data_IF_874352944291
#
_entry.id   IF_874352944291
#
_cell.length_a   1.000
_cell.length_b   1.000
_cell.length_c   1.000
_cell.angle_alpha   90.00
_cell.angle_beta   90.00
_cell.angle_gamma   90.00
#
_symmetry.space_group_name_H-M   'P 1'
#
loop_
_entity.id
_entity.type
_entity.pdbx_description
1 polymer ?
#
# COMPACT_ATOMS: atom_id res chain seq x y z
N UNK A 1 -8.16 28.96 12.93
CA UNK A 1 -7.86 28.24 12.25
C UNK A 1 -7.10 26.68 12.27
N UNK A 2 -6.69 26.04 13.13
CA UNK A 2 -6.10 24.76 12.57
C UNK A 2 -7.64 23.87 13.46
N UNK A 3 -8.25 24.40 13.67
CA UNK A 3 -9.47 23.72 14.20
C UNK A 3 -10.11 23.11 13.39
N UNK A 4 -10.16 23.42 11.44
CA UNK A 4 -10.96 23.35 10.51
C UNK A 4 -10.87 22.09 10.07
N UNK A 5 -9.34 21.71 9.94
CA UNK A 5 -9.05 20.52 9.57
C UNK A 5 -9.44 19.03 9.78
N UNK A 6 -10.14 18.14 8.91
CA UNK A 6 -10.94 17.09 9.09
C UNK A 6 -9.61 16.00 9.38
N UNK A 7 -9.42 15.03 10.25
CA UNK A 7 -8.63 14.25 10.22
C UNK A 7 -9.17 12.73 10.23
N UNK A 8 -8.60 12.13 9.24
CA UNK A 8 -9.30 10.86 8.14
C UNK A 8 -8.62 9.37 9.13
N UNK A 9 -8.88 9.46 10.17
CA UNK A 9 -8.05 7.98 10.50
C UNK A 9 -8.47 6.82 9.42
N UNK A 10 -7.54 5.76 9.09
CA UNK A 10 -7.69 4.75 7.91
C UNK A 10 -7.44 3.35 8.48
N UNK A 11 -8.35 2.70 8.95
CA UNK A 11 -7.91 1.45 9.95
C UNK A 11 -8.37 0.21 9.14
N UNK A 12 -7.85 -0.80 9.29
CA UNK A 12 -8.17 -2.46 7.93
C UNK A 12 -8.39 -3.25 9.48
N UNK A 13 -9.59 -4.11 9.27
CA UNK A 13 -9.81 -5.44 10.33
C UNK A 13 -8.44 -6.17 10.33
N UNK A 14 -8.48 -6.67 11.61
CA UNK A 14 -7.56 -7.58 12.03
C UNK A 14 -8.01 -8.90 11.03
N UNK A 15 -6.78 -9.67 10.85
CA UNK A 15 -7.05 -10.97 10.44
C UNK A 15 -7.82 -12.49 11.50
N UNK A 16 -7.80 -12.13 12.83
CA UNK A 16 -8.91 -12.27 13.84
C UNK A 16 -10.26 -11.62 13.00
N UNK A 17 -10.49 -10.25 13.27
CA UNK A 17 -11.95 -10.08 12.98
C UNK A 17 -12.02 -10.50 11.51
N UNK A 18 -11.18 -10.82 10.36
CA UNK A 18 -11.67 -11.23 8.94
C UNK A 18 -12.16 -12.77 9.15
N UNK A 19 -11.58 -13.51 10.32
CA UNK A 19 -12.04 -14.76 10.53
C UNK A 19 -13.44 -14.74 11.21
N UNK A 20 -13.65 -14.50 11.97
CA UNK A 20 -14.68 -14.30 12.87
C UNK A 20 -16.17 -13.79 12.00
N UNK A 21 -16.03 -13.22 10.71
CA UNK A 21 -16.54 -12.97 9.42
C UNK A 21 -16.76 -13.84 8.92
N UNK A 22 -16.00 -14.48 8.36
CA UNK A 22 -16.01 -15.84 7.53
C UNK A 22 -16.06 -17.16 8.44
N UNK A 23 -16.13 -17.36 9.37
CA UNK A 23 -16.62 -18.47 10.26
C UNK A 23 -18.16 -18.25 11.31
N UNK A 24 -18.26 -17.16 11.73
CA UNK A 24 -19.34 -16.88 11.99
C UNK A 24 -19.03 -16.80 14.02
N UNK A 25 -17.96 -17.89 14.11
CA UNK A 25 -17.78 -17.84 15.59
C UNK A 25 -16.44 -18.31 16.23
N UNK A 26 -15.73 -17.79 16.99
CA UNK A 26 -14.50 -18.05 17.44
C UNK A 26 -14.14 -19.75 17.37
N UNK A 27 -14.92 -20.33 17.82
CA UNK A 27 -14.50 -21.83 17.67
C UNK A 27 -14.13 -22.52 16.31
N UNK A 28 -14.76 -22.19 15.70
CA UNK A 28 -14.80 -22.57 14.28
C UNK A 28 -13.72 -22.04 13.71
N UNK A 29 -13.09 -20.77 13.81
CA UNK A 29 -12.29 -19.68 13.24
C UNK A 29 -10.85 -20.69 13.70
N UNK A 30 -10.88 -21.13 15.44
CA UNK A 30 -9.75 -21.37 16.34
C UNK A 30 -9.43 -22.92 15.43
N UNK A 31 -10.84 -23.53 15.11
CA UNK A 31 -10.33 -25.19 14.60
C UNK A 31 -9.59 -24.92 13.25
N UNK A 32 -10.58 -24.46 12.45
CA UNK A 32 -9.41 -24.03 11.16
C UNK A 32 -8.34 -23.77 11.38
N UNK A 33 -7.66 -22.78 11.91
CA UNK A 33 -6.59 -21.92 11.89
C UNK A 33 -5.19 -23.35 12.66
N UNK A 34 -5.76 -23.91 13.54
CA UNK A 34 -4.61 -24.82 14.28
C UNK A 34 -4.88 -26.17 13.56
N UNK A 35 -6.17 -26.33 12.46
CA UNK A 35 -5.86 -27.32 11.20
C UNK A 35 -4.91 -27.24 10.50
N UNK A 36 -4.64 -26.11 9.97
CA UNK A 36 -3.57 -25.43 9.08
C UNK A 36 -2.46 -25.77 10.01
N UNK A 37 -2.27 -25.76 10.99
CA UNK A 37 -0.77 -25.85 11.65
C UNK A 37 -0.20 -24.18 12.65
N UNK A 38 -1.16 -23.59 12.51
CA UNK A 38 -1.24 -22.39 13.17
C UNK A 38 -1.14 -22.28 14.18
N UNK A 39 -0.75 -21.26 14.92
CA UNK A 39 -1.36 -21.12 16.76
C UNK A 39 -2.30 -19.76 16.74
N UNK A 40 -3.45 -20.16 17.10
CA UNK A 40 -4.74 -19.36 17.18
C UNK A 40 -4.12 -18.02 18.32
N UNK A 41 -3.16 -18.10 19.14
CA UNK A 41 -3.03 -17.25 19.90
C UNK A 41 -2.57 -16.27 19.44
N UNK A 42 -1.61 -16.40 18.29
CA UNK A 42 -1.00 -15.25 17.41
C UNK A 42 -2.17 -14.19 17.05
N UNK A 43 -3.17 -14.87 16.77
CA UNK A 43 -4.06 -13.89 16.03
C UNK A 43 -4.88 -13.35 16.90
N UNK A 44 -5.33 -13.84 18.12
CA UNK A 44 -5.71 -13.20 19.07
C UNK A 44 -4.75 -11.99 19.69
N UNK A 45 -3.17 -12.00 20.20
CA UNK A 45 -1.97 -11.27 20.35
C UNK A 45 -2.23 -10.29 19.47
N UNK A 46 -2.13 -10.20 17.93
CA UNK A 46 -2.04 -9.31 17.05
C UNK A 46 -3.49 -8.55 17.12
N UNK A 47 -4.64 -8.98 17.30
CA UNK A 47 -5.97 -8.15 17.31
C UNK A 47 -5.88 -6.97 18.54
N UNK A 48 -6.06 -7.66 19.63
CA UNK A 48 -5.62 -6.95 21.24
C UNK A 48 -4.68 -5.81 21.03
N UNK A 49 -3.08 -6.11 20.17
CA UNK A 49 -2.55 -5.01 20.07
C UNK A 49 -2.85 -3.89 19.28
N UNK A 50 -3.28 -4.44 18.14
CA UNK A 50 -4.23 -3.51 17.18
C UNK A 50 -5.15 -2.52 17.94
N UNK A 51 -6.31 -3.49 18.83
CA UNK A 51 -7.33 -2.80 19.11
C UNK A 51 -6.80 -1.43 19.91
N UNK A 52 -6.03 -1.76 20.76
CA UNK A 52 -4.84 -0.63 21.52
C UNK A 52 -4.43 0.01 21.08
N UNK A 53 -3.90 -0.24 19.95
CA UNK A 53 -2.60 0.71 19.37
C UNK A 53 -4.12 2.32 18.25
N UNK A 54 -5.45 1.31 18.08
CA UNK A 54 -5.79 1.88 17.53
C UNK A 54 -6.76 3.06 18.39
N UNK A 55 -7.44 2.35 19.33
CA UNK A 55 -7.59 3.53 20.66
C UNK A 55 -7.18 4.33 21.31
N UNK A 56 -5.73 4.42 21.19
CA UNK A 56 -4.47 5.26 21.73
C UNK A 56 -4.73 6.25 20.47
N UNK A 57 -4.27 6.15 19.69
CA UNK A 57 -4.42 6.93 18.52
C UNK A 57 -5.68 7.72 18.46
N UNK A 58 -6.94 7.40 17.74
CA UNK A 58 -8.05 8.01 17.98
C UNK A 58 -8.16 9.07 18.98
N UNK A 59 -7.93 8.45 20.08
CA UNK A 59 -7.73 9.27 21.47
C UNK A 59 -6.97 10.59 21.18
N UNK A 60 -5.28 10.56 21.19
CA UNK A 60 -4.79 11.30 20.54
C UNK A 60 -5.26 12.66 19.31
N UNK A 61 -5.97 12.18 18.27
CA UNK A 61 -6.72 12.51 17.40
C UNK A 61 -7.81 13.41 17.96
N UNK A 62 -8.48 12.73 18.68
CA UNK A 62 -9.46 13.64 18.93
C UNK A 62 -9.68 14.98 19.85
N UNK A 63 -8.62 14.93 20.44
CA UNK A 63 -7.63 15.58 20.95
C UNK A 63 -7.16 17.15 20.55
N UNK A 64 -6.88 16.67 18.98
CA UNK A 64 -6.20 17.63 18.14
C UNK A 64 -7.35 18.50 17.29
N UNK A 65 -8.41 17.66 17.37
CA UNK A 65 -9.45 17.97 15.88
C UNK A 65 -10.51 17.06 15.47
N UNK A 66 -11.58 17.62 14.76
CA UNK A 66 -12.67 16.63 14.48
C UNK A 66 -12.06 14.98 13.69
N UNK A 67 -12.15 14.24 14.12
CA UNK A 67 -11.81 13.02 13.75
C UNK A 67 -13.37 11.80 13.02
N UNK A 68 -12.71 12.06 11.66
CA UNK A 68 -13.33 9.93 11.12
C UNK A 68 -12.63 9.27 10.82
N UNK A 69 -13.25 8.20 11.45
CA UNK A 69 -13.00 6.90 11.24
C UNK A 69 -13.40 6.38 9.80
N UNK A 70 -12.31 5.67 9.01
CA UNK A 70 -12.69 5.08 7.73
C UNK A 70 -12.18 3.66 7.67
N UNK A 71 -12.62 2.68 7.71
CA UNK A 71 -12.49 0.79 7.19
C UNK A 71 -11.62 0.80 6.13
N UNK A 72 -10.94 0.76 5.43
CA UNK A 72 -9.85 0.11 4.21
C UNK A 72 -11.16 -0.48 3.62
N UNK A 73 -12.17 -0.92 3.50
CA UNK A 73 -13.26 -1.32 2.20
C UNK A 73 -13.59 -0.10 2.11
N UNK A 74 -13.86 1.07 2.86
CA UNK A 74 -14.94 2.44 2.17
C UNK A 74 -13.77 2.94 1.69
N UNK A 75 -12.65 3.01 1.52
CA UNK A 75 -11.79 3.82 0.69
C UNK A 75 -11.87 4.12 -0.85
N UNK A 76 -12.62 3.27 -1.06
CA UNK A 76 -13.08 3.84 -3.02
C UNK A 76 -13.76 3.86 -3.09
N UNK A 77 -14.65 4.91 -1.95
CA UNK A 77 -16.28 5.47 -2.00
C UNK A 77 -16.15 6.63 -1.54
N UNK A 78 -15.31 6.63 -0.47
CA UNK A 78 -15.06 8.02 -0.06
C UNK A 78 -14.17 9.21 -0.74
N UNK A 79 -14.59 10.60 -0.70
CA UNK A 79 -14.03 11.51 -1.18
C UNK A 79 -13.39 12.42 -0.37
N UNK A 80 -11.84 12.38 -0.47
CA UNK A 80 -11.18 13.02 0.25
C UNK A 80 -11.11 14.75 0.02
N UNK A 81 -11.66 15.78 0.92
CA UNK A 81 -11.08 16.79 0.32
C UNK A 81 -9.96 16.87 0.70
N UNK A 82 -9.75 18.43 -0.29
CA UNK A 82 -7.74 18.83 -0.35
C UNK A 82 -7.29 19.19 1.33
N UNK A 83 -7.79 19.30 1.86
CA UNK A 83 -7.39 20.44 3.26
C UNK A 83 -7.62 18.90 4.31
N UNK A 84 -7.84 17.70 4.30
CA UNK A 84 -7.86 16.72 4.91
C UNK A 84 -6.94 16.10 5.06
N UNK A 85 -6.26 15.80 6.71
CA UNK A 85 -4.90 15.08 7.04
C UNK A 85 -5.19 13.50 7.04
N UNK A 86 -4.77 12.88 6.56
CA UNK A 86 -4.96 11.32 6.46
C UNK A 86 -3.93 10.73 7.66
N UNK A 87 -4.01 9.80 8.03
CA UNK A 87 -3.48 9.21 9.00
C UNK A 87 -4.07 7.69 9.13
N UNK A 88 -3.09 6.96 8.53
CA UNK A 88 -3.30 5.74 8.52
C UNK A 88 -2.38 4.88 9.54
N UNK A 89 -3.38 3.87 9.89
CA UNK A 89 -2.82 2.73 11.10
C UNK A 89 -2.94 1.64 10.39
N UNK A 90 -1.88 0.66 10.21
CA UNK A 90 -2.16 -0.67 9.49
C UNK A 90 -0.47 -1.08 9.04
N UNK A 91 -0.53 -1.54 7.90
CA UNK A 91 0.68 -2.10 7.16
C UNK A 91 1.01 -1.70 6.19
N UNK A 92 2.24 -1.53 5.56
CA UNK A 92 2.81 -0.98 3.92
C UNK A 92 1.97 -0.84 2.94
N UNK A 93 0.92 -2.51 2.94
CA UNK A 93 -0.43 -2.58 1.48
C UNK A 93 -1.49 -1.53 2.15
N UNK A 94 -1.73 -0.90 3.63
CA UNK A 94 -2.78 -0.07 3.83
C UNK A 94 -2.10 1.30 3.25
N UNK A 95 -1.34 1.89 3.49
CA UNK A 95 -0.69 3.00 2.76
C UNK A 95 -0.93 2.94 1.64
N UNK A 96 -0.23 1.95 0.93
CA UNK A 96 0.12 1.72 -0.87
C UNK A 96 -1.65 2.12 -1.51
N UNK A 97 -2.37 1.48 -0.61
CA UNK A 97 -3.74 1.76 -0.98
C UNK A 97 -4.71 2.73 -0.94
N UNK A 98 -4.14 3.36 0.22
CA UNK A 98 -4.91 4.38 -0.01
C UNK A 98 -4.02 5.38 -0.21
N UNK A 99 -2.79 5.66 -0.41
CA UNK A 99 -2.15 7.07 -1.49
C UNK A 99 -2.74 7.13 -2.71
N UNK A 100 -3.31 5.83 -3.63
CA UNK A 100 -4.38 6.23 -4.73
C UNK A 100 -5.00 7.04 -5.15
N UNK A 101 -5.97 7.09 -3.97
CA UNK A 101 -7.03 7.62 -3.57
C UNK A 101 -7.03 9.27 -3.60
N UNK A 102 -5.63 10.00 -3.40
CA UNK A 102 -5.08 11.30 -2.27
C UNK A 102 -4.53 11.86 -3.94
N UNK A 103 -4.84 13.30 -3.85
CA UNK A 103 -4.39 14.18 -4.20
C UNK A 103 -3.39 15.15 -3.94
N UNK A 104 -3.20 15.25 -3.36
CA UNK A 104 -1.87 15.64 -2.56
C UNK A 104 -1.90 16.23 -1.36
N UNK A 105 -2.94 15.43 -0.26
CA UNK A 105 -3.00 15.44 0.45
C UNK A 105 -1.74 14.74 1.54
N UNK A 106 -1.66 15.92 2.97
CA UNK A 106 -0.73 14.83 3.52
C UNK A 106 -0.89 13.38 4.40
N UNK A 107 0.04 12.56 4.36
CA UNK A 107 -0.44 11.22 4.75
C UNK A 107 0.63 11.09 5.80
N UNK A 108 -0.17 10.70 7.65
CA UNK A 108 1.11 10.33 8.44
C UNK A 108 0.46 8.31 8.66
N UNK A 109 2.05 8.13 8.24
CA UNK A 109 1.83 6.25 8.11
C UNK A 109 2.35 6.06 9.65
N UNK A 110 1.67 5.37 10.51
CA UNK A 110 1.68 4.70 12.15
C UNK A 110 1.69 3.07 11.88
N UNK A 111 3.10 2.68 12.37
CA UNK A 111 2.96 1.08 12.89
C UNK A 111 2.69 1.09 13.91
N UNK A 112 1.19 0.20 14.22
CA UNK A 112 0.30 -0.32 15.10
C UNK A 112 1.44 -1.23 15.73
N UNK A 113 2.51 -2.28 15.33
CA UNK A 113 2.67 -3.27 15.90
C UNK A 113 4.37 -3.36 15.39
N UNK A 114 5.16 -2.32 16.02
CA UNK A 114 6.59 -2.70 15.24
C UNK A 114 7.50 -3.72 15.19
N UNK A 115 7.18 -4.69 16.01
CA UNK A 115 8.18 -5.98 16.39
C UNK A 115 7.06 -7.20 15.32
N UNK A 116 6.28 -6.75 14.43
CA UNK A 116 5.25 -7.77 13.83
C UNK A 116 5.81 -7.23 12.46
N UNK A 117 5.83 -5.99 12.06
CA UNK A 117 5.44 -5.70 10.70
C UNK A 117 6.87 -3.92 10.57
N UNK A 118 7.18 -4.99 9.41
CA UNK A 118 8.83 -4.18 8.88
C UNK A 118 8.40 -2.89 9.22
N UNK A 119 7.53 -2.36 7.87
CA UNK A 119 6.99 -0.80 8.16
C UNK A 119 7.59 -0.20 7.30
N UNK A 120 8.00 -0.63 5.99
CA UNK A 120 8.89 0.51 5.22
C UNK A 120 8.33 1.37 4.98
N UNK A 121 6.90 1.83 5.46
CA UNK A 121 6.16 2.91 4.41
C UNK A 121 5.73 3.40 5.85
N UNK A 122 6.04 3.29 6.98
CA UNK A 122 5.04 3.25 8.39
C UNK A 122 6.89 3.90 8.65
N UNK A 123 7.08 5.54 8.83
CA UNK A 123 8.26 5.71 9.90
C UNK A 123 7.71 6.12 11.28
N UNK A 124 6.80 5.85 11.80
CA UNK A 124 6.05 6.16 12.90
C UNK A 124 5.49 5.41 14.04
N UNK A 125 5.65 4.99 14.85
CA UNK A 125 4.90 3.97 16.21
C UNK A 125 3.83 5.06 16.86
N UNK A 126 3.00 4.43 17.25
CA UNK A 126 1.87 4.93 18.08
C UNK A 126 2.18 5.76 19.18
N UNK A 127 3.28 6.26 19.68
CA UNK A 127 3.93 6.98 20.39
C UNK A 127 4.07 8.75 19.72
N UNK A 128 4.47 8.42 18.53
CA UNK A 128 4.61 9.71 17.59
C UNK A 128 3.63 10.55 17.46
N UNK A 129 2.32 9.52 17.54
CA UNK A 129 0.98 10.34 16.71
C UNK A 129 0.85 11.55 16.81
N UNK A 130 0.91 12.36 18.14
CA UNK A 130 1.05 13.55 18.67
C UNK A 130 1.95 14.57 17.72
N UNK A 131 3.25 13.96 17.80
CA UNK A 131 4.19 14.82 17.21
C UNK A 131 4.30 15.31 15.65
N UNK A 132 3.98 13.58 14.94
CA UNK A 132 3.79 13.47 13.59
C UNK A 132 2.61 14.42 13.43
N UNK A 133 1.02 14.88 13.81
CA UNK A 133 0.36 15.34 13.37
C UNK A 133 0.41 17.19 13.63
N UNK A 134 1.45 17.29 14.86
CA UNK A 134 2.13 18.58 15.36
C UNK A 134 2.58 19.13 14.18
N UNK A 135 3.68 18.72 13.78
CA UNK A 135 4.64 18.84 12.35
C UNK A 135 4.14 19.05 11.06
N UNK A 136 3.39 18.27 10.86
CA UNK A 136 1.96 18.39 9.49
C UNK A 136 0.83 19.51 9.50
N UNK A 137 0.56 19.38 11.20
CA UNK A 137 -0.23 21.42 11.34
C UNK A 137 0.60 22.41 11.48
N UNK A 138 1.57 22.38 11.51
CA UNK A 138 2.69 23.61 11.42
C UNK A 138 3.50 23.61 10.43
N UNK A 139 3.14 22.66 9.19
CA UNK A 139 4.14 22.65 8.17
C UNK A 139 5.70 23.18 8.27
N UNK A 140 5.80 21.93 8.99
CA UNK A 140 7.61 21.74 9.84
C UNK A 140 8.18 20.25 9.44
N UNK A 141 7.04 19.99 8.28
CA UNK A 141 7.48 18.40 8.28
C UNK A 141 8.78 18.12 7.09
N UNK A 142 9.05 17.53 6.83
CA UNK A 142 9.98 16.79 5.51
C UNK A 142 9.44 15.59 4.94
N UNK A 143 8.59 15.79 4.12
CA UNK A 143 7.64 15.27 3.32
C UNK A 143 8.90 14.18 2.12
N UNK A 144 8.31 13.08 1.71
CA UNK A 144 8.16 11.92 1.22
C UNK A 144 7.75 12.18 -0.14
N UNK A 145 8.01 12.71 -1.12
CA UNK A 145 7.11 12.65 -2.29
C UNK A 145 7.41 11.34 -3.01
N UNK A 146 5.70 10.60 -3.51
CA UNK A 146 5.86 9.98 -4.26
C UNK A 146 4.96 9.53 -5.73
N UNK A 147 5.60 9.50 -7.07
CA UNK A 147 5.19 9.29 -8.03
C UNK A 147 4.27 8.15 -8.65
N UNK A 148 3.22 8.07 -9.02
CA UNK A 148 2.13 7.45 -9.23
C UNK A 148 1.75 6.79 -10.55
N UNK A 149 2.15 5.83 -11.06
CA UNK A 149 1.43 5.50 -12.41
C UNK A 149 0.22 5.93 -13.21
N UNK A 150 -0.44 6.27 -13.91
CA UNK A 150 -1.97 6.35 -14.35
C UNK A 150 -1.62 5.89 -15.42
N UNK A 151 -2.57 5.13 -15.37
CA UNK A 151 -3.58 3.84 -16.59
C UNK A 151 -4.37 4.95 -16.98
N UNK A 152 -5.14 5.03 -18.42
CA UNK A 152 -5.77 5.72 -18.78
C UNK A 152 -6.23 4.18 -19.80
N UNK A 153 -7.09 3.68 -20.14
CA UNK A 153 -7.84 3.11 -21.17
C UNK A 153 -8.29 3.86 -22.52
N UNK A 154 -8.56 3.22 -23.30
CA UNK A 154 -9.01 3.83 -25.26
C UNK A 154 -10.82 4.22 -24.79
N UNK A 155 -11.18 3.89 -23.73
CA UNK A 155 -12.79 4.24 -23.20
C UNK A 155 -12.50 5.51 -22.39
N UNK A 156 -11.53 5.86 -21.59
CA UNK A 156 -11.29 7.18 -21.03
C UNK A 156 -11.25 7.10 -19.62
N UNK A 157 -11.54 5.83 -19.11
CA UNK A 157 -11.50 5.13 -17.88
C UNK A 157 -10.20 5.02 -17.25
N UNK A 158 -9.50 5.87 -15.89
CA UNK A 158 -8.55 5.47 -15.22
C UNK A 158 -8.17 5.59 -13.73
N UNK A 159 -6.88 4.78 -14.01
CA UNK A 159 -6.64 4.16 -12.56
C UNK A 159 -4.92 4.96 -12.05
N UNK A 160 -5.17 4.76 -10.93
CA UNK A 160 -3.61 5.09 -10.33
C UNK A 160 -3.02 4.02 -9.73
N UNK A 161 -1.87 3.79 -9.71
CA UNK A 161 -1.11 2.77 -9.50
C UNK A 161 -0.04 3.20 -8.56
N UNK A 162 0.33 2.85 -7.23
CA UNK A 162 1.25 3.34 -6.11
C UNK A 162 1.99 2.56 -6.41
N UNK A 163 2.50 1.24 -6.56
CA UNK A 163 3.70 0.20 -6.73
C UNK A 163 3.56 -0.02 -8.27
N UNK A 164 3.14 -0.96 -8.27
CA UNK A 164 2.84 -1.39 -10.14
C UNK A 164 1.59 -2.07 -10.63
N UNK A 165 1.77 -1.42 -11.97
CA UNK A 165 0.90 -1.95 -13.17
C UNK A 165 0.47 -3.17 -13.56
N UNK A 166 0.05 -4.23 -13.69
CA UNK A 166 0.11 -5.20 -14.48
C UNK A 166 -1.19 -5.33 -15.85
N UNK A 167 -0.89 -4.94 -16.84
CA UNK A 167 -1.59 -5.41 -18.10
C UNK A 167 -1.26 -7.07 -18.37
N UNK A 168 -2.22 -7.90 -18.37
CA UNK A 168 -2.65 -8.86 -18.93
C UNK A 168 -3.91 -9.59 -18.93
N UNK A 169 -3.55 -11.15 -19.17
CA UNK A 169 -5.23 -11.69 -19.16
C UNK A 169 -5.46 -12.09 -17.81
N UNK A 170 -6.49 -12.35 -17.47
CA UNK A 170 -6.94 -12.81 -15.64
C UNK A 170 -6.88 -14.48 -16.20
N UNK A 171 -6.88 -14.92 -16.74
CA UNK A 171 -6.21 -16.39 -16.45
C UNK A 171 -4.49 -16.85 -16.84
N UNK A 172 -4.26 -18.41 -16.94
CA UNK A 172 -2.81 -18.60 -17.19
C UNK A 172 -2.25 -18.50 -18.89
N UNK A 173 -3.26 -17.88 -19.77
CA UNK A 173 -3.39 -18.24 -21.41
C UNK A 173 -2.06 -16.99 -21.29
N UNK A 174 -1.44 -17.25 -22.88
CA UNK A 174 -0.75 -16.19 -22.85
C UNK A 174 -1.67 -14.95 -23.84
N UNK A 175 -1.57 -13.80 -23.15
CA UNK A 175 -1.98 -12.18 -24.10
C UNK A 175 -1.08 -12.12 -25.63
N UNK A 176 -1.48 -11.57 -26.54
CA UNK A 176 -0.93 -11.34 -28.01
C UNK A 176 -1.53 -9.82 -28.02
N UNK A 177 -0.10 -9.06 -27.79
CA UNK A 177 -0.19 -7.49 -27.62
C UNK A 177 0.59 -6.76 -28.87
N UNK A 178 0.63 -5.46 -28.09
CA UNK A 178 1.56 -4.39 -29.13
C UNK A 178 1.76 -4.06 -28.22
N UNK A 179 3.48 -3.60 -27.66
CA UNK A 179 4.02 -2.84 -27.49
C UNK A 179 4.32 -1.70 -28.25
N UNK A 180 4.24 -0.08 -28.25
CA UNK A 180 4.24 0.89 -28.92
C UNK A 180 5.10 2.14 -27.26
N UNK A 181 6.46 2.36 -27.91
CA UNK A 181 7.40 3.01 -27.16
C UNK A 181 7.84 4.36 -27.61
N UNK A 182 7.39 5.56 -27.87
CA UNK A 182 7.56 6.38 -29.05
C UNK A 182 7.62 5.95 -30.36
N UNK A 183 8.36 5.44 -31.01
CA UNK A 183 8.63 5.10 -32.23
C UNK A 183 8.88 3.60 -32.57
N UNK A 184 9.29 3.19 -31.53
CA UNK A 184 9.23 1.89 -31.23
C UNK A 184 8.46 1.17 -31.23
N UNK A 185 8.32 -0.16 -31.98
CA UNK A 185 7.37 -1.09 -31.72
C UNK A 185 7.38 -2.57 -31.59
N UNK A 186 6.83 -3.50 -30.97
CA UNK A 186 7.42 -4.86 -30.61
C UNK A 186 5.82 -5.49 -30.68
N UNK A 187 5.67 -6.81 -31.25
CA UNK A 187 4.62 -7.41 -31.15
C UNK A 187 5.12 -8.56 -29.87
N UNK A 188 4.43 -8.79 -29.00
CA UNK A 188 4.64 -9.53 -27.54
C UNK A 188 3.09 -10.71 -27.74
N UNK A 189 3.79 -12.23 -27.08
CA UNK A 189 3.20 -13.20 -27.10
C UNK A 189 3.64 -13.76 -25.43
N UNK A 190 2.96 -13.51 -23.99
CA UNK A 190 3.64 -13.16 -22.82
C UNK A 190 2.27 -13.35 -22.06
N UNK A 191 3.01 -13.32 -21.05
CA UNK A 191 1.72 -13.63 -19.85
C UNK A 191 1.62 -12.02 -19.17
N UNK A 192 2.20 -11.21 -20.00
CA UNK A 192 1.57 -9.93 -19.63
C UNK A 192 3.03 -8.94 -19.18
N UNK A 193 2.72 -7.98 -19.12
CA UNK A 193 3.41 -6.51 -18.40
C UNK A 193 3.26 -6.10 -17.13
N UNK A 194 4.43 -5.75 -16.77
CA UNK A 194 4.62 -4.92 -15.19
C UNK A 194 5.31 -4.03 -16.01
N UNK A 195 4.39 -2.88 -15.20
CA UNK A 195 5.02 -1.45 -15.00
C UNK A 195 4.80 -0.93 -14.07
N UNK A 196 6.03 -0.19 -13.26
CA UNK A 196 6.73 -0.20 -11.89
C UNK A 196 7.04 1.40 -12.23
N UNK A 197 6.37 1.56 -10.36
CA UNK A 197 6.78 2.80 -10.18
C UNK A 197 8.36 2.90 -9.06
N UNK A 198 8.86 4.18 -9.16
CA UNK A 198 9.63 4.00 -7.83
C UNK A 198 9.57 3.63 -6.61
N UNK A 199 8.31 3.28 -6.07
CA UNK A 199 7.95 2.79 -4.81
C UNK A 199 7.63 1.00 -4.70
N UNK A 200 7.10 0.87 -6.12
CA UNK A 200 7.27 -0.78 -6.82
C UNK A 200 8.79 -1.49 -7.27
N UNK A 201 9.26 -0.45 -7.34
CA UNK A 201 10.41 -1.17 -7.69
C UNK A 201 11.66 -2.41 -6.89
N UNK A 202 11.25 -2.19 -5.71
CA UNK A 202 11.47 -3.30 -4.82
C UNK A 202 10.91 -3.84 -4.64
N UNK A 203 9.88 -3.76 -5.29
CA UNK A 203 8.81 -5.58 -4.63
C UNK A 203 8.76 -6.20 -5.76
N UNK A 204 7.42 -6.13 -6.95
CA UNK A 204 7.36 -7.39 -7.90
C UNK A 204 8.12 -7.20 -8.89
N UNK A 205 8.57 -5.51 -9.22
CA UNK A 205 9.68 -5.57 -10.28
C UNK A 205 11.16 -6.57 -9.87
N UNK A 206 11.23 -5.97 -8.67
CA UNK A 206 12.72 -6.64 -8.55
C UNK A 206 12.97 -8.37 -8.38
N UNK A 207 11.71 -8.58 -8.35
CA UNK A 207 11.28 -10.08 -8.11
C UNK A 207 11.63 -11.22 -9.79
N UNK A 208 11.14 -10.28 -10.41
CA UNK A 208 10.94 -10.35 -11.88
C UNK A 208 12.68 -10.48 -12.18
N UNK A 209 12.97 -8.88 -12.36
CA UNK A 209 14.39 -8.62 -12.39
C UNK A 209 15.89 -9.62 -11.28
N UNK A 210 15.25 -10.27 -10.57
CA UNK A 210 16.14 -11.23 -9.42
C UNK A 210 15.76 -12.45 -10.14
N UNK A 211 15.34 -12.98 -11.02
CA UNK A 211 14.29 -14.07 -11.33
C UNK A 211 15.70 -14.44 -12.69
N UNK A 212 15.01 -13.24 -13.47
CA UNK A 212 15.92 -13.56 -14.61
C UNK A 212 17.20 -13.01 -14.62
N UNK A 213 17.71 -12.15 -13.75
CA UNK A 213 19.18 -12.76 -13.50
C UNK A 213 19.69 -13.90 -12.92
N UNK A 214 18.86 -14.60 -12.44
CA UNK A 214 19.37 -16.02 -11.48
C UNK A 214 19.21 -16.96 -12.83
N UNK A 215 18.38 -16.87 -13.75
CA UNK A 215 18.36 -17.54 -14.98
C UNK A 215 19.72 -17.54 -15.50
N UNK A 216 19.90 -16.31 -16.34
CA UNK A 216 20.70 -15.25 -17.40
C UNK A 216 22.34 -16.23 -16.45
N UNK A 217 22.22 -16.51 -15.69
CA UNK A 217 23.50 -16.12 -14.32
C UNK A 217 24.60 -14.89 -15.06
N UNK A 218 23.85 -13.77 -14.56
CA UNK A 218 24.32 -12.34 -14.90
C UNK A 218 24.06 -11.16 -13.90
N UNK A 219 24.85 -10.66 -13.55
CA UNK A 219 23.98 -9.74 -12.18
C UNK A 219 23.33 -8.38 -13.03
N UNK A 220 22.19 -8.30 -12.05
CA UNK A 220 21.53 -7.04 -12.39
C UNK A 220 22.33 -6.08 -12.46
N UNK A 221 22.00 -4.27 -13.51
CA UNK A 221 22.63 -3.60 -13.86
C UNK A 221 22.41 -2.61 -12.36
N UNK A 222 23.19 -2.07 -11.75
CA UNK A 222 23.04 -1.63 -10.04
C UNK A 222 21.98 -0.24 -10.25
N UNK A 223 21.77 0.00 -11.22
CA UNK A 223 20.68 0.77 -11.16
C UNK A 223 19.10 0.04 -10.81
N UNK A 224 19.03 -0.91 -11.49
CA UNK A 224 18.00 -1.46 -11.05
C UNK A 224 18.71 -3.05 -9.78
N UNK A 225 19.18 -2.73 -9.42
CA UNK A 225 19.30 -3.98 -8.58
C UNK A 225 18.86 -3.63 -6.91
N UNK A 226 18.48 -2.19 -6.86
CA UNK A 226 18.38 -1.00 -5.54
C UNK A 226 16.90 -0.49 -5.56
N UNK A 227 16.49 -0.60 -6.79
CA UNK A 227 15.33 -0.15 -7.05
C UNK A 227 15.47 1.66 -7.68
N UNK A 228 14.48 2.40 -7.74
CA UNK A 228 15.00 3.65 -7.94
C UNK A 228 14.08 4.61 -7.41
N UNK A 229 14.11 6.10 -7.39
CA UNK A 229 14.12 7.11 -5.91
C UNK A 229 12.48 7.27 -6.17
N UNK A 230 11.42 7.18 -4.75
CA UNK A 230 10.41 7.08 -4.88
C UNK A 230 8.73 8.02 -6.09
N UNK A 231 9.98 9.25 -5.58
CA UNK A 231 9.46 10.53 -6.85
C UNK A 231 10.07 10.57 -8.23
N UNK A 232 10.92 9.37 -8.39
CA UNK A 232 10.88 9.52 -9.78
C UNK A 232 10.21 9.90 -10.64
N UNK A 233 10.13 10.61 -11.84
CA UNK A 233 9.03 10.80 -12.99
C UNK A 233 9.12 9.44 -14.09
N UNK A 234 10.21 8.70 -13.92
CA UNK A 234 10.43 7.90 -14.79
C UNK A 234 9.78 6.18 -13.88
N UNK A 235 9.09 5.85 -15.38
CA UNK A 235 8.44 4.08 -15.28
C UNK A 235 9.45 3.28 -15.72
N UNK A 236 9.28 2.14 -15.01
CA UNK A 236 10.29 0.88 -15.58
C UNK A 236 8.96 -0.22 -16.11
N UNK A 237 9.41 -0.61 -17.33
CA UNK A 237 8.49 -2.05 -17.77
C UNK A 237 9.12 -3.12 -18.12
N UNK A 238 8.79 -4.32 -17.52
CA UNK A 238 9.14 -5.25 -18.07
C UNK A 238 7.90 -6.82 -18.50
N UNK A 239 8.34 -7.04 -19.89
CA UNK A 239 7.48 -8.05 -20.39
C UNK A 239 7.74 -9.41 -19.52
N UNK A 240 6.61 -9.87 -18.98
CA UNK A 240 6.55 -11.31 -18.21
C UNK A 240 6.57 -12.47 -19.31
N UNK A 241 7.58 -13.52 -18.86
CA UNK A 241 7.54 -14.87 -19.75
C UNK A 241 7.05 -13.93 -21.18
N UNK A 242 8.31 -13.31 -22.16
CA UNK A 242 8.19 -13.02 -23.37
C UNK A 242 8.34 -14.29 -24.26
#
# INVERSE_FOLDING_TARGET
MLQERKLILITRKTRLQELKEKYCTLGQAKFYIEHLGERFDNYVAEDALYVEAQKTVLTHLKESGRVQLLERSMLSTYLFANDDIIVVLGQDGLVANTLKYLKGQPLIAINPIPDLYDGVLLPFCVSDTLEALNNVLRSRMSVKRISMAQVTTNLGDSMLAVNDVFIGPKTHTSARYKICVGEATEQQSSSGVIVSTGLGSTGWFKSILAGASGIAQRPLHKQLSNGFAWDSADLYYSVREP
#
